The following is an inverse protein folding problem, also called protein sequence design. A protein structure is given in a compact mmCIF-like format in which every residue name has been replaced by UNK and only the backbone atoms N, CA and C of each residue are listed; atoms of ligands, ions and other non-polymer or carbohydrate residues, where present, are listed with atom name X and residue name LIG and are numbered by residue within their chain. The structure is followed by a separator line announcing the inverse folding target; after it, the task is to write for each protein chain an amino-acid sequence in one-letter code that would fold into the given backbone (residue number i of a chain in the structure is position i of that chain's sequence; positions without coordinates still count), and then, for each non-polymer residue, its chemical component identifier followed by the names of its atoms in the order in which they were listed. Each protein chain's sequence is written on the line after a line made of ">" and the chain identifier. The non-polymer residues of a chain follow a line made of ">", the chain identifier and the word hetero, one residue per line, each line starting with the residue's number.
data_IF_518188526710
#
_entry.id   IF_518188526710
#
_cell.length_a   1.000
_cell.length_b   1.000
_cell.length_c   1.000
_cell.angle_alpha   90.00
_cell.angle_beta   90.00
_cell.angle_gamma   90.00
#
_symmetry.space_group_name_H-M   'P 1'
#
loop_
_entity.id
_entity.type
_entity.pdbx_description
1 polymer ?
#
# COMPACT_ATOMS: atom_id res chain seq x y z
N UNK A 1 11.07 -11.72 20.87
CA UNK A 1 11.09 -10.87 19.24
C UNK A 1 9.30 -10.17 18.57
N UNK A 2 9.63 -8.94 18.61
CA UNK A 2 8.31 -7.93 18.08
C UNK A 2 8.14 -8.43 17.20
N UNK A 3 6.77 -8.41 17.00
CA UNK A 3 5.52 -8.63 15.95
C UNK A 3 5.66 -7.65 14.91
N UNK A 4 6.37 -8.09 13.20
CA UNK A 4 6.97 -7.07 12.22
C UNK A 4 6.01 -6.85 10.84
N UNK A 5 5.22 -5.88 10.94
CA UNK A 5 4.54 -5.39 9.68
C UNK A 5 5.16 -4.84 8.70
N UNK A 6 4.88 -5.15 7.48
CA UNK A 6 4.52 -4.87 6.58
C UNK A 6 3.65 -4.00 5.74
N UNK A 7 4.03 -2.06 5.93
CA UNK A 7 2.88 -1.68 5.22
C UNK A 7 3.39 -1.77 3.42
N UNK A 8 2.77 -1.49 2.46
CA UNK A 8 2.60 -0.97 1.16
C UNK A 8 2.56 0.65 1.89
N UNK A 9 2.97 1.98 0.73
CA UNK A 9 3.19 2.69 0.63
C UNK A 9 2.23 3.54 -0.30
N UNK A 10 1.89 3.17 -1.26
CA UNK A 10 1.24 3.86 -2.77
C UNK A 10 0.13 3.01 -2.20
N UNK A 11 -1.03 4.40 -2.75
CA UNK A 11 -2.54 3.77 -2.43
C UNK A 11 -3.09 2.72 -1.03
N UNK A 12 -1.98 2.91 -0.41
CA UNK A 12 -2.47 2.03 1.34
C UNK A 12 -2.28 3.23 1.89
N UNK A 13 -0.85 4.10 2.09
CA UNK A 13 -0.49 5.22 3.10
C UNK A 13 -0.73 6.76 2.26
N UNK A 14 -0.79 6.51 1.04
CA UNK A 14 -1.00 7.76 0.38
C UNK A 14 -1.86 7.60 -0.82
N UNK A 15 -2.33 8.86 -1.39
CA UNK A 15 -3.54 8.96 -2.58
C UNK A 15 -2.92 8.56 -4.27
N UNK A 16 -2.01 8.04 -4.22
CA UNK A 16 -1.20 7.83 -5.55
C UNK A 16 -1.80 8.22 -7.11
N UNK A 17 -2.65 7.20 -7.16
CA UNK A 17 -3.75 7.19 -8.03
C UNK A 17 -4.69 7.95 -8.23
N UNK A 18 -5.08 8.29 -7.08
CA UNK A 18 -6.36 9.93 -7.15
C UNK A 18 -5.58 11.07 -7.66
N UNK A 19 -4.49 11.37 -7.52
CA UNK A 19 -3.51 12.39 -7.53
C UNK A 19 -3.35 12.18 -8.85
N UNK A 20 -2.82 11.18 -8.92
CA UNK A 20 -2.43 10.35 -10.93
C UNK A 20 -3.92 10.67 -11.67
N UNK A 21 -5.19 11.20 -11.73
CA UNK A 21 -6.05 10.50 -11.97
C UNK A 21 -6.78 12.30 -12.26
N UNK A 22 -6.10 13.32 -11.49
CA UNK A 22 -6.37 14.60 -11.14
C UNK A 22 -5.44 14.88 -12.26
N UNK A 23 -3.77 14.97 -11.97
CA UNK A 23 -3.17 15.50 -13.08
C UNK A 23 -3.28 15.09 -14.58
N UNK A 24 -3.67 13.98 -14.93
CA UNK A 24 -4.18 13.46 -16.45
C UNK A 24 -5.37 14.13 -16.89
N UNK A 25 -6.57 14.42 -16.00
CA UNK A 25 -7.95 14.76 -16.22
C UNK A 25 -7.41 16.54 -17.14
N UNK A 26 -6.57 17.23 -16.10
CA UNK A 26 -6.44 18.50 -16.08
C UNK A 26 -5.69 18.47 -17.54
N UNK A 27 -4.55 17.51 -17.82
CA UNK A 27 -3.41 17.82 -18.33
C UNK A 27 -4.24 17.37 -20.23
N UNK A 28 -5.21 16.25 -20.04
CA UNK A 28 -5.70 15.48 -21.37
C UNK A 28 -7.10 15.90 -21.57
N UNK A 29 -8.32 16.52 -20.78
CA UNK A 29 -9.51 16.95 -20.52
C UNK A 29 -10.08 15.50 -20.13
N UNK A 30 -9.70 14.94 -20.11
CA UNK A 30 -10.25 13.25 -19.59
C UNK A 30 -11.42 13.56 -17.75
N UNK A 31 -11.67 12.54 -17.81
CA UNK A 31 -12.50 12.22 -16.43
C UNK A 31 -12.55 10.99 -16.21
N UNK A 32 -10.97 10.37 -15.65
CA UNK A 32 -10.97 9.55 -15.34
C UNK A 32 -10.76 9.56 -13.84
N UNK A 33 -11.49 7.71 -13.56
CA UNK A 33 -11.06 7.75 -11.26
C UNK A 33 -9.96 6.85 -11.19
N UNK A 34 -10.36 6.68 -9.81
CA UNK A 34 -9.62 5.22 -9.16
C UNK A 34 -10.71 4.37 -9.78
N UNK A 35 -11.55 4.30 -9.87
CA UNK A 35 -12.98 3.60 -10.24
C UNK A 35 -12.89 2.88 -11.42
N UNK A 36 -11.88 3.73 -13.05
CA UNK A 36 -11.54 3.28 -14.37
C UNK A 36 -10.74 2.39 -14.52
N UNK A 37 -9.91 2.24 -13.19
CA UNK A 37 -8.65 1.19 -12.94
C UNK A 37 -9.16 -0.23 -12.29
N UNK A 38 -10.01 -1.07 -13.16
CA UNK A 38 -10.25 -2.68 -12.69
C UNK A 38 -9.29 -3.78 -12.52
N UNK A 39 -8.18 -3.44 -12.78
CA UNK A 39 -6.47 -3.95 -12.66
C UNK A 39 -6.07 -3.33 -12.49
N UNK A 40 -4.55 -3.80 -11.55
CA UNK A 40 -3.69 -3.39 -11.36
C UNK A 40 -2.53 -3.15 -12.94
N UNK A 41 -2.83 -3.67 -13.93
CA UNK A 41 -1.93 -3.32 -15.13
C UNK A 41 -2.85 -2.56 -15.93
N UNK A 42 -2.16 -0.92 -15.55
CA UNK A 42 -2.90 0.14 -16.23
C UNK A 42 -3.14 0.02 -18.04
N UNK A 43 -2.38 -0.71 -18.44
CA UNK A 43 -2.53 -0.73 -19.87
C UNK A 43 -4.09 -1.63 -20.21
N UNK A 44 -4.21 -2.00 -19.03
CA UNK A 44 -5.88 -3.28 -19.10
C UNK A 44 -7.12 -2.52 -18.89
N UNK A 45 -6.77 -1.07 -18.70
CA UNK A 45 -7.85 -0.24 -18.12
C UNK A 45 -8.21 0.97 -19.42
N UNK A 46 -6.93 1.85 -19.63
CA UNK A 46 -6.78 2.68 -20.79
C UNK A 46 -6.22 2.27 -22.01
N UNK A 47 -6.05 3.28 -23.30
CA UNK A 47 -5.84 3.40 -24.46
C UNK A 47 -4.33 3.06 -24.03
N UNK A 48 -3.46 2.19 -25.25
CA UNK A 48 -2.36 2.63 -25.22
C UNK A 48 -1.50 4.02 -24.93
N UNK A 49 -1.53 4.87 -25.40
CA UNK A 49 -1.45 5.87 -25.43
C UNK A 49 -1.24 6.34 -24.50
N UNK A 50 -2.83 6.39 -23.78
CA UNK A 50 -2.98 7.24 -22.50
C UNK A 50 -2.46 6.33 -20.70
N UNK A 51 -2.40 5.33 -21.27
CA UNK A 51 -1.72 4.30 -20.36
C UNK A 51 -0.31 4.72 -20.39
N UNK A 52 0.57 5.16 -21.33
CA UNK A 52 1.61 5.55 -21.62
C UNK A 52 1.75 7.21 -20.96
N UNK A 53 1.02 8.15 -21.27
CA UNK A 53 0.82 9.23 -20.90
C UNK A 53 0.94 9.22 -18.74
N UNK A 54 -0.22 8.29 -18.64
CA UNK A 54 -0.91 7.95 -17.36
C UNK A 54 0.32 7.77 -16.34
N UNK A 55 1.16 6.66 -16.46
CA UNK A 55 2.47 5.85 -16.03
C UNK A 55 3.94 6.70 -16.07
N UNK A 56 3.60 7.63 -17.16
CA UNK A 56 4.79 8.74 -16.73
C UNK A 56 4.84 9.38 -15.93
N UNK A 57 3.34 9.80 -15.70
CA UNK A 57 3.07 11.09 -14.34
C UNK A 57 3.51 10.44 -12.82
N UNK A 58 3.76 9.18 -13.00
CA UNK A 58 4.62 8.55 -11.48
C UNK A 58 5.45 8.93 -11.30
N UNK A 59 6.63 9.48 -12.07
CA UNK A 59 7.61 10.01 -12.56
C UNK A 59 7.73 11.50 -12.12
N UNK A 60 6.53 12.08 -11.76
CA UNK A 60 6.79 13.13 -11.46
C UNK A 60 6.37 13.97 -10.42
N UNK A 61 7.69 14.67 -9.66
CA UNK A 61 7.88 15.59 -8.32
C UNK A 61 6.80 16.08 -8.20
N UNK A 62 6.14 17.01 -9.10
CA UNK A 62 4.46 17.61 -8.59
C UNK A 62 3.69 16.88 -8.24
N UNK A 63 3.56 15.26 -8.99
CA UNK A 63 2.62 14.70 -8.78
C UNK A 63 2.63 14.15 -7.12
N UNK A 64 4.10 13.98 -6.58
CA UNK A 64 4.75 13.34 -5.41
C UNK A 64 4.32 14.55 -4.15
N UNK A 65 4.40 15.48 -4.42
CA UNK A 65 4.47 16.60 -3.47
C UNK A 65 2.84 16.92 -3.76
N UNK A 66 1.69 16.62 -4.13
CA UNK A 66 0.92 16.73 -4.06
C UNK A 66 -0.66 15.85 -3.46
N UNK A 67 0.52 14.72 -3.01
CA UNK A 67 0.01 13.41 -2.35
C UNK A 67 -0.47 13.23 -0.88
N UNK A 68 -1.68 12.93 -0.37
CA UNK A 68 -2.13 13.42 0.87
C UNK A 68 -2.54 12.09 1.07
N UNK A 69 -2.19 11.90 2.54
CA UNK A 69 -2.55 10.42 3.01
C UNK A 69 -3.98 10.03 3.11
N UNK A 70 -4.06 8.23 2.65
CA UNK A 70 -5.61 7.71 3.01
C UNK A 70 -6.26 8.09 4.38
N UNK A 71 -7.23 7.94 4.19
CA UNK A 71 -7.79 8.41 5.66
C UNK A 71 -7.59 7.20 6.49
N UNK A 72 -7.49 7.74 7.58
CA UNK A 72 -6.93 7.39 8.62
C UNK A 72 -5.77 6.64 8.54
N UNK A 73 -4.86 6.64 7.81
CA UNK A 73 -3.63 6.14 7.27
C UNK A 73 -2.82 6.31 8.49
N UNK A 74 -2.86 7.40 8.69
CA UNK A 74 -1.71 8.14 9.95
C UNK A 74 -2.34 7.71 11.45
N UNK A 75 -3.56 7.27 11.64
CA UNK A 75 -3.97 6.88 13.01
C UNK A 75 -3.64 5.43 13.10
N UNK A 76 -3.97 4.60 12.09
CA UNK A 76 -3.96 3.23 11.71
C UNK A 76 -2.60 2.53 11.90
N UNK A 77 -1.51 3.28 11.27
CA UNK A 77 0.31 3.07 11.65
C UNK A 77 0.08 3.47 13.09
N UNK A 78 0.09 4.74 13.42
CA UNK A 78 0.11 5.21 14.73
C UNK A 78 -0.23 4.21 15.57
N UNK A 79 -1.08 3.87 15.62
CA UNK A 79 -1.86 2.70 16.67
C UNK A 79 -1.15 1.18 16.58
N UNK A 80 -0.70 1.05 15.71
CA UNK A 80 0.04 -0.27 15.00
C UNK A 80 1.32 -0.49 16.50
N UNK A 81 2.24 0.98 16.20
CA UNK A 81 3.32 1.42 16.63
C UNK A 81 3.14 1.51 18.38
N UNK A 82 2.02 2.03 18.83
CA UNK A 82 1.57 2.12 20.15
C UNK A 82 1.35 1.12 20.52
N UNK A 83 0.66 -0.30 20.08
CA UNK A 83 0.65 -1.47 20.11
C UNK A 83 1.34 -2.56 20.65
N UNK A 84 2.24 -1.99 20.57
CA UNK A 84 4.15 -2.50 20.44
C UNK A 84 4.42 -3.34 19.30
N UNK A 85 4.26 -2.90 18.08
CA UNK A 85 4.28 -3.91 17.06
C UNK A 85 5.49 -3.28 16.06
N UNK A 86 6.84 -3.81 15.60
CA UNK A 86 7.34 -3.52 14.35
C UNK A 86 7.17 -2.84 13.32
N UNK A 87 6.68 -1.73 12.85
CA UNK A 87 6.00 -1.53 11.31
C UNK A 87 7.16 -1.04 10.91
N UNK A 88 7.33 -1.21 9.78
CA UNK A 88 7.61 -1.45 8.49
C UNK A 88 7.30 -0.75 7.40
N UNK A 89 8.06 0.16 6.31
CA UNK A 89 7.04 0.66 4.78
C UNK A 89 8.15 0.15 4.40
N UNK A 90 6.98 -1.12 3.03
CA UNK A 90 7.47 -1.67 2.33
C UNK A 90 7.41 -0.62 1.08
N UNK A 91 7.91 0.06 -0.08
CA UNK A 91 7.52 0.83 -0.92
C UNK A 91 8.64 -0.17 -2.32
N UNK A 92 7.64 -0.35 -3.59
CA UNK A 92 8.23 -0.44 -5.18
C UNK A 92 7.81 0.77 -5.51
N UNK A 93 9.32 1.36 -5.93
CA UNK A 93 9.53 2.45 -6.62
C UNK A 93 10.84 2.87 -7.53
N UNK A 94 10.47 3.41 -8.04
CA UNK A 94 11.92 4.05 -9.05
C UNK A 94 12.65 4.77 -8.59
N UNK A 95 14.23 4.46 -8.79
CA UNK A 95 15.37 4.94 -7.72
C UNK A 95 15.03 6.94 -7.63
N UNK A 96 14.72 7.65 -8.54
CA UNK A 96 14.39 8.77 -8.93
C UNK A 96 13.53 9.21 -8.08
N UNK A 97 12.40 8.34 -7.52
CA UNK A 97 11.52 8.66 -6.86
C UNK A 97 11.19 8.85 -5.50
N UNK A 98 12.75 8.03 -4.92
CA UNK A 98 12.41 7.55 -3.61
C UNK A 98 12.56 8.59 -2.67
N UNK A 99 13.79 9.79 -3.52
CA UNK A 99 13.54 10.94 -2.38
C UNK A 99 12.45 11.27 -1.95
N UNK A 100 11.62 11.69 -2.81
CA UNK A 100 10.31 12.23 -2.44
C UNK A 100 9.69 11.71 -1.95
N UNK A 101 9.23 10.47 -2.13
CA UNK A 101 8.49 9.26 -1.16
C UNK A 101 9.36 9.46 0.06
N UNK A 102 10.01 9.60 0.62
CA UNK A 102 11.01 9.45 2.15
C UNK A 102 10.71 10.64 2.70
N UNK A 103 10.88 12.38 1.81
CA UNK A 103 10.11 13.45 2.01
C UNK A 103 8.38 13.35 2.66
N UNK A 104 7.89 12.96 1.63
CA UNK A 104 6.55 12.68 1.75
C UNK A 104 6.12 11.76 3.26
N UNK A 105 6.97 10.52 3.41
CA UNK A 105 6.44 9.69 5.10
C UNK A 105 7.27 10.64 5.82
N UNK A 106 8.32 10.85 6.13
CA UNK A 106 8.64 12.19 6.93
C UNK A 106 7.65 13.45 7.71
N UNK A 107 7.46 13.89 6.43
CA UNK A 107 6.14 14.90 6.66
C UNK A 107 4.75 14.41 7.43
N UNK A 108 4.46 13.13 6.64
CA UNK A 108 3.22 12.82 7.16
C UNK A 108 3.13 11.94 8.49
N UNK A 109 4.16 10.48 8.30
CA UNK A 109 4.23 9.64 9.15
C UNK A 109 5.84 10.18 10.02
N UNK A 110 5.77 11.16 10.37
CA UNK A 110 7.16 11.33 11.36
C UNK A 110 7.25 10.36 12.46
N UNK A 111 6.72 9.63 13.03
CA UNK A 111 6.67 8.47 14.03
C UNK A 111 7.39 7.30 13.41
N UNK A 112 7.31 7.02 12.02
CA UNK A 112 8.49 5.97 11.68
C UNK A 112 9.66 6.43 11.58
N UNK A 113 10.33 5.49 12.09
CA UNK A 113 12.05 5.39 11.72
C UNK A 113 12.13 5.53 10.74
N UNK A 114 13.36 6.30 10.00
CA UNK A 114 14.07 6.18 8.51
C UNK A 114 14.53 4.88 8.28
N UNK A 115 14.87 4.11 9.10
CA UNK A 115 15.74 2.67 9.12
C UNK A 115 13.94 1.79 9.05
N UNK A 116 13.09 2.07 9.10
CA UNK A 116 11.91 1.21 8.39
C UNK A 116 11.66 1.27 7.09
N UNK A 117 11.81 2.21 6.83
CA UNK A 117 12.25 2.63 5.20
C UNK A 117 12.55 1.38 4.33
N UNK A 118 11.72 0.11 3.74
CA UNK A 118 12.48 -0.55 2.39
C UNK A 118 11.90 -0.17 0.88
N UNK A 119 13.19 0.49 0.22
CA UNK A 119 12.94 0.13 -0.97
C UNK A 119 13.09 -1.44 -1.44
N UNK A 120 11.97 -1.85 -1.28
CA UNK A 120 11.93 -3.49 -2.42
C UNK A 120 10.67 -3.40 -3.29
N UNK A 121 10.99 -4.31 -4.30
CA UNK A 121 10.26 -4.54 -5.82
C UNK A 121 9.85 -6.00 -5.37
N UNK A 122 10.17 -6.83 -5.06
CA UNK A 122 10.06 -8.34 -4.86
C UNK A 122 9.79 -8.66 -3.30
N UNK A 123 9.08 -8.44 -2.90
CA UNK A 123 8.32 -8.07 -1.40
C UNK A 123 8.25 -9.80 -0.58
N UNK A 124 8.08 -10.56 -1.95
CA UNK A 124 8.10 -12.22 -1.40
C UNK A 124 9.36 -12.52 -0.19
N UNK A 125 10.75 -11.70 -0.33
CA UNK A 125 11.99 -11.49 0.54
C UNK A 125 11.50 -11.09 1.73
N UNK A 126 10.37 -10.32 2.01
CA UNK A 126 10.16 -9.84 3.18
C UNK A 126 10.11 -11.13 4.22
N UNK A 127 10.61 -11.02 5.22
CA UNK A 127 10.42 -12.24 6.58
C UNK A 127 9.53 -11.12 8.06
N UNK A 128 8.35 -10.85 8.04
CA UNK A 128 7.63 -10.18 8.63
C UNK A 128 6.23 -10.92 8.63
N UNK A 129 5.69 -10.49 10.06
CA UNK A 129 4.17 -11.85 10.36
C UNK A 129 3.04 -11.15 9.88
N UNK A 130 3.06 -9.64 9.58
CA UNK A 130 1.45 -9.60 8.79
C UNK A 130 2.38 -8.61 7.53
N UNK A 131 1.92 -8.86 6.24
CA UNK A 131 2.11 -7.75 5.55
C UNK A 131 0.24 -6.99 4.88
N UNK A 132 0.37 -5.94 4.51
CA UNK A 132 -0.20 -4.86 4.24
C UNK A 132 -0.04 -4.36 3.25
N UNK A 133 -0.86 -4.85 2.03
CA UNK A 133 -0.30 -3.92 0.53
C UNK A 133 -2.08 -4.01 -0.44
N UNK A 134 -2.14 -2.87 -1.60
CA UNK A 134 -3.39 -3.12 -2.65
C UNK A 134 -2.82 -3.95 -3.66
N UNK A 135 -1.80 -4.52 -3.67
CA UNK A 135 -1.28 -5.05 -4.83
C UNK A 135 -1.53 -6.57 -4.24
N UNK A 136 -2.53 -7.13 -4.69
CA UNK A 136 -2.61 -8.87 -4.54
C UNK A 136 -1.39 -9.75 -4.84
N UNK A 137 -0.93 -9.03 -6.37
CA UNK A 137 0.36 -9.96 -6.79
C UNK A 137 1.37 -10.42 -5.63
N UNK A 138 1.59 -9.08 -5.02
CA UNK A 138 2.93 -8.79 -3.41
C UNK A 138 2.09 -10.17 -2.34
N UNK A 139 0.88 -9.62 -2.60
CA UNK A 139 0.37 -11.01 -1.47
C UNK A 139 0.10 -12.06 -1.46
N UNK A 140 0.07 -12.82 -2.32
CA UNK A 140 0.09 -14.17 -3.03
C UNK A 140 1.55 -14.52 -3.31
N UNK A 141 2.17 -13.94 -3.36
CA UNK A 141 3.64 -14.29 -3.45
C UNK A 141 4.64 -14.54 -2.09
N UNK A 142 4.05 -13.92 -0.89
CA UNK A 142 4.00 -13.78 0.24
C UNK A 142 3.49 -14.74 1.00
N UNK A 143 3.58 -16.22 1.09
CA UNK A 143 2.98 -16.90 1.49
C UNK A 143 3.18 -17.52 3.19
N UNK A 144 4.45 -17.03 3.45
CA UNK A 144 4.98 -16.87 4.93
C UNK A 144 4.44 -16.19 6.15
N UNK A 145 3.66 -15.20 5.83
CA UNK A 145 3.20 -14.00 6.69
C UNK A 145 1.45 -14.06 6.64
N UNK A 146 0.62 -13.72 7.43
CA UNK A 146 -0.41 -13.10 7.82
C UNK A 146 -0.72 -11.90 6.54
N UNK A 147 -1.69 -12.05 5.59
CA UNK A 147 -2.20 -11.35 4.85
C UNK A 147 -3.22 -10.44 4.67
N UNK A 148 -2.85 -8.95 4.75
CA UNK A 148 -3.90 -8.52 4.19
C UNK A 148 -4.15 -7.50 2.87
N UNK A 149 -5.43 -7.30 2.23
CA UNK A 149 -5.54 -6.73 1.17
C UNK A 149 -6.32 -5.46 1.80
N UNK A 150 -6.03 -4.23 1.32
CA UNK A 150 -6.83 -2.93 0.97
C UNK A 150 -7.46 -2.84 0.29
N UNK A 151 -8.85 -3.15 -0.52
CA UNK A 151 -9.41 -3.00 -0.94
C UNK A 151 -9.64 -1.72 -1.80
N UNK A 152 -9.71 -1.44 -2.93
CA UNK A 152 -9.59 -0.81 -4.30
C UNK A 152 -9.74 -1.24 -5.42
N UNK A 153 -10.41 -0.22 -6.01
CA UNK A 153 -11.28 -0.61 -7.64
C UNK A 153 -10.64 -1.92 -8.47
N UNK A 154 -9.15 -1.45 -8.28
CA UNK A 154 -8.19 -2.90 -8.99
C UNK A 154 -8.40 -4.08 -8.80
N UNK A 155 -8.28 -4.57 -7.35
CA UNK A 155 -8.31 -5.59 -6.68
C UNK A 155 -9.81 -6.29 -6.45
N UNK A 156 -10.79 -5.69 -6.01
CA UNK A 156 -12.32 -5.50 -5.51
C UNK A 156 -12.81 -6.93 -6.34
N UNK A 157 -12.39 -7.51 -7.65
CA UNK A 157 -13.19 -8.43 -8.11
C UNK A 157 -11.73 -9.52 -7.94
N UNK A 158 -11.29 -9.46 -7.40
CA UNK A 158 -10.26 -10.82 -7.27
C UNK A 158 -10.62 -12.10 -6.58
N UNK A 159 -10.32 -13.05 -6.73
CA UNK A 159 -10.25 -13.88 -5.45
C UNK A 159 -9.27 -14.18 -4.81
N UNK A 160 -9.40 -13.16 -3.34
CA UNK A 160 -8.16 -13.65 -2.19
C UNK A 160 -8.82 -14.73 -1.82
N UNK A 161 -9.88 -14.67 -1.73
CA UNK A 161 -10.62 -16.13 0.08
C UNK A 161 -9.23 -17.09 -0.74
N UNK A 162 -9.20 -17.41 -1.92
CA UNK A 162 -8.50 -18.93 -2.61
C UNK A 162 -7.14 -19.23 -1.56
N UNK A 163 -6.74 -17.78 -0.96
CA UNK A 163 -5.47 -17.27 -0.95
C UNK A 163 -5.23 -17.13 0.52
N UNK A 164 -6.35 -16.99 1.16
CA UNK A 164 -6.25 -16.81 2.42
C UNK A 164 -6.05 -15.56 2.84
N UNK A 165 -6.16 -14.47 2.08
CA UNK A 165 -5.81 -12.90 2.18
C UNK A 165 -7.17 -12.60 2.92
N UNK A 166 -7.13 -11.53 3.56
CA UNK A 166 -8.10 -10.65 4.78
C UNK A 166 -8.26 -9.84 3.92
N UNK A 167 -9.52 -9.37 3.60
CA UNK A 167 -10.27 -8.21 2.60
C UNK A 167 -10.09 -7.16 3.76
N UNK A 168 -9.84 -5.75 3.55
CA UNK A 168 -10.48 -4.80 4.74
C UNK A 168 -10.50 -3.62 3.71
N UNK A 169 -11.53 -3.07 3.66
CA UNK A 169 -12.30 -1.98 3.32
C UNK A 169 -11.92 -0.63 3.60
N UNK A 170 -11.22 -0.17 5.18
CA UNK A 170 -10.22 0.92 5.42
C UNK A 170 -9.68 0.92 6.35
N UNK A 171 -8.80 1.73 7.63
CA UNK A 171 -7.80 1.29 8.04
C UNK A 171 -8.09 0.39 9.58
N UNK A 172 -9.41 1.01 9.47
CA UNK A 172 -10.17 0.75 11.16
C UNK A 172 -9.91 -0.81 10.86
N UNK A 173 -10.88 -1.73 9.32
CA UNK A 173 -10.91 -2.87 9.56
C UNK A 173 -9.20 -3.39 9.66
N UNK A 174 -8.29 -2.35 8.84
CA UNK A 174 -6.97 -3.61 8.93
C UNK A 174 -6.31 -3.30 10.25
N UNK A 175 -6.40 -2.39 10.89
CA UNK A 175 -5.99 -2.36 12.71
C UNK A 175 -6.76 -3.80 13.74
N UNK A 176 -7.67 -3.86 13.22
CA UNK A 176 -8.60 -4.95 13.57
C UNK A 176 -8.24 -6.53 13.70
N UNK A 177 -7.57 -6.26 12.21
CA UNK A 177 -7.30 -7.70 11.39
C UNK A 177 -5.96 -8.29 11.95
N UNK A 178 -4.90 -7.08 12.66
CA UNK A 178 -3.46 -7.26 12.50
C UNK A 178 -3.40 -7.74 13.98
N UNK A 179 -4.60 -6.81 14.90
CA UNK A 179 -4.81 -7.54 16.24
C UNK A 179 -5.27 -8.64 16.29
N UNK A 180 -6.21 -8.93 15.50
CA UNK A 180 -6.77 -10.86 15.19
C UNK A 180 -5.44 -11.39 14.91
N UNK A 181 -4.68 -11.40 14.18
CA UNK A 181 -3.87 -12.68 13.82
C UNK A 181 -2.69 -12.33 14.79
N UNK A 182 -2.28 -11.16 15.48
CA UNK A 182 -1.57 -11.22 16.94
C UNK A 182 -2.09 -11.82 18.09
N UNK A 183 -3.14 -11.87 18.00
CA UNK A 183 -3.68 -13.09 19.09
C UNK A 183 -3.36 -14.57 19.20
N UNK A 184 -3.97 -14.67 17.53
CA UNK A 184 -4.00 -16.13 16.77
C UNK A 184 -2.54 -16.60 17.26
N UNK A 185 -1.44 -16.01 16.64
CA UNK A 185 -0.26 -16.13 16.57
C UNK A 185 0.28 -16.93 18.11
N UNK A 186 -0.19 -15.85 19.47
CA UNK A 186 -0.11 -16.06 20.60
C UNK A 186 -0.44 -17.00 21.32
N UNK A 187 -1.46 -17.32 20.75
CA UNK A 187 -2.20 -18.74 21.52
C UNK A 187 -1.61 -19.58 20.50
N UNK A 188 -1.01 -20.05 19.72
CA UNK A 188 -0.54 -21.23 18.64
C UNK A 188 1.16 -21.46 19.30
N UNK A 189 1.62 -20.05 19.82
CA UNK A 189 2.61 -20.35 20.55
C UNK A 189 3.04 -20.71 22.08
N UNK A 190 1.74 -20.47 22.93
CA UNK A 190 1.45 -20.95 24.50
C UNK A 190 1.19 -22.21 24.55
N UNK A 191 0.76 -23.21 23.45
CA UNK A 191 0.25 -24.73 23.30
C UNK A 191 1.62 -25.30 22.76
#
# INVERSE_FOLDING_TARGET
>A
MRYKIALDCDDVLNNLNEAVCKVFNEENGADITEDTFTSYDIYKCLPFEDAEKYTALWRREDVWRSLTPVYHSQWGAKKLIDNGFDVYITTATHWENFPWKVEWLQNYFPFIDESHIICIRDKSLLAVDVMIDDNLDNLIGNIRCNRVVLEKPWNKNAHDEAYSIKRCTNWDEIVAAVEEFYKQDEELMSN
#
